data_IF_457638994623
#
_entry.id   IF_457638994623
#
_cell.length_a   1.000
_cell.length_b   1.000
_cell.length_c   1.000
_cell.angle_alpha   90.00
_cell.angle_beta   90.00
_cell.angle_gamma   90.00
#
_symmetry.space_group_name_H-M   'P 1'
#
loop_
_entity.id
_entity.type
_entity.pdbx_description
1 polymer ?
#
# COMPACT_ATOMS: atom_id res chain seq x y z
N UNK A 1 24.98 0.92 0.38
CA UNK A 1 25.29 -0.04 -0.67
C UNK A 1 23.60 -1.09 -0.75
N UNK A 2 22.70 -0.60 -1.53
CA UNK A 2 21.34 -0.78 -1.54
C UNK A 2 21.26 -2.36 -1.95
N UNK A 3 20.58 -3.29 -0.98
CA UNK A 3 20.09 -4.78 -1.43
C UNK A 3 18.72 -4.79 -1.81
N UNK A 4 18.95 -4.38 -3.36
CA UNK A 4 17.44 -4.21 -4.14
C UNK A 4 17.29 -5.87 -4.38
N UNK A 5 16.01 -6.19 -4.04
CA UNK A 5 15.22 -7.55 -4.42
C UNK A 5 14.01 -7.29 -5.33
N UNK A 6 13.98 -7.50 -6.58
CA UNK A 6 13.32 -7.61 -7.35
C UNK A 6 12.77 -9.07 -7.76
N UNK A 7 11.27 -9.37 -7.59
CA UNK A 7 10.06 -10.31 -8.47
C UNK A 7 9.84 -9.91 -9.49
N UNK A 8 9.62 -10.92 -10.21
CA UNK A 8 8.54 -11.01 -11.68
C UNK A 8 7.28 -12.05 -11.54
N UNK A 9 6.21 -11.33 -11.97
CA UNK A 9 5.33 -12.29 -12.39
C UNK A 9 4.47 -12.33 -13.51
N UNK A 10 4.32 -12.83 -14.40
CA UNK A 10 3.26 -12.74 -15.35
C UNK A 10 1.75 -12.78 -15.08
N UNK A 11 1.06 -11.54 -15.41
CA UNK A 11 0.11 -11.42 -14.82
C UNK A 11 -1.28 -11.10 -16.03
N UNK A 12 -1.56 -12.31 -16.25
CA UNK A 12 -2.48 -12.04 -17.51
C UNK A 12 -1.53 -11.71 -19.08
N UNK A 13 -1.64 -10.50 -19.84
CA UNK A 13 -1.02 -10.10 -21.01
C UNK A 13 -0.05 -9.27 -20.34
N UNK A 14 0.00 -8.52 -19.39
CA UNK A 14 1.37 -7.94 -18.73
C UNK A 14 1.87 -8.60 -17.29
N UNK A 15 3.33 -7.90 -16.82
CA UNK A 15 4.17 -8.43 -15.96
C UNK A 15 3.90 -7.71 -14.53
N UNK A 16 4.05 -8.33 -13.14
CA UNK A 16 3.35 -7.92 -12.34
C UNK A 16 5.12 -7.78 -11.70
N UNK A 17 6.16 -6.57 -11.21
CA UNK A 17 6.99 -6.71 -10.43
C UNK A 17 6.67 -6.04 -9.48
N UNK A 18 7.57 -7.03 -8.41
CA UNK A 18 7.56 -6.43 -7.40
C UNK A 18 9.21 -6.11 -6.63
N UNK A 19 8.99 -4.52 -6.00
CA UNK A 19 10.70 -4.37 -5.58
C UNK A 19 10.56 -4.14 -4.45
N UNK A 20 11.64 -3.99 -3.46
CA UNK A 20 11.66 -4.05 -2.01
C UNK A 20 13.47 -3.07 -1.75
N UNK A 21 13.65 -2.64 -1.01
CA UNK A 21 15.09 -2.14 -0.60
C UNK A 21 15.63 -1.21 -1.61
N UNK A 22 14.89 -0.73 -2.12
CA UNK A 22 15.14 0.93 -3.16
C UNK A 22 14.85 2.12 -2.22
N UNK A 23 13.68 2.07 -1.51
CA UNK A 23 13.06 3.26 -1.49
C UNK A 23 12.54 3.38 -0.02
N UNK A 24 12.38 4.30 0.98
CA UNK A 24 11.48 4.54 2.07
C UNK A 24 12.19 3.26 3.02
N UNK A 25 13.28 3.49 3.25
CA UNK A 25 14.02 2.95 4.45
C UNK A 25 14.15 3.22 5.82
N UNK A 26 13.41 3.85 6.09
CA UNK A 26 13.04 4.52 7.62
C UNK A 26 11.79 3.31 8.07
N UNK A 27 10.86 2.79 7.02
CA UNK A 27 9.88 1.96 7.38
C UNK A 27 10.45 0.84 7.51
N UNK A 28 9.91 -0.50 8.35
CA UNK A 28 9.75 -1.63 8.67
C UNK A 28 9.90 -2.51 7.31
N UNK A 29 9.07 -2.05 6.68
CA UNK A 29 8.85 -2.68 4.86
C UNK A 29 8.64 -1.78 4.41
N UNK A 30 8.75 -1.97 3.06
CA UNK A 30 8.24 -1.47 1.74
C UNK A 30 8.72 -2.25 0.43
N UNK A 31 7.87 -1.69 -0.55
CA UNK A 31 7.26 -2.76 -1.41
C UNK A 31 6.73 -1.64 -2.53
N UNK A 32 7.31 -1.72 -3.86
CA UNK A 32 6.97 -1.34 -5.09
C UNK A 32 6.16 -2.73 -5.74
N UNK A 33 4.92 -2.12 -6.65
CA UNK A 33 4.32 -3.25 -7.19
C UNK A 33 4.09 -2.37 -8.71
N UNK A 34 4.29 -2.64 -9.43
CA UNK A 34 4.49 -1.67 -10.76
C UNK A 34 3.71 -3.34 -11.55
N UNK A 35 3.05 -2.96 -12.43
CA UNK A 35 1.85 -3.71 -13.47
C UNK A 35 1.58 -3.11 -14.72
N UNK A 36 2.56 -2.81 -16.08
CA UNK A 36 2.38 -2.07 -16.92
C UNK A 36 3.39 -0.71 -16.38
N UNK A 37 2.73 0.49 -16.50
CA UNK A 37 2.96 2.12 -16.27
C UNK A 37 2.51 2.11 -14.78
N UNK A 38 1.86 1.69 -14.25
CA UNK A 38 0.73 1.55 -12.92
C UNK A 38 1.94 1.21 -11.55
N UNK A 39 2.23 1.81 -10.97
CA UNK A 39 3.06 1.81 -9.77
C UNK A 39 2.44 2.22 -8.02
N UNK A 40 2.26 1.35 -7.19
CA UNK A 40 1.83 1.45 -6.19
C UNK A 40 2.81 1.14 -5.45
N UNK A 41 3.21 2.18 -4.58
CA UNK A 41 4.60 1.88 -3.12
C UNK A 41 3.48 1.58 -1.87
N UNK A 42 3.81 0.47 -1.43
CA UNK A 42 2.97 0.05 0.16
C UNK A 42 4.09 0.32 1.16
N UNK A 43 4.29 1.02 1.90
CA UNK A 43 5.16 1.10 3.25
C UNK A 43 4.51 0.50 4.61
N UNK A 44 4.96 -0.39 4.94
CA UNK A 44 4.67 -0.88 6.45
C UNK A 44 5.46 -0.30 7.87
N UNK A 45 4.68 0.25 8.81
CA UNK A 45 6.17 0.29 10.11
C UNK A 45 5.13 0.02 11.03
N UNK A 46 5.09 -0.33 12.36
CA UNK A 46 5.00 -0.59 13.83
C UNK A 46 5.74 -0.27 14.85
N UNK A 47 4.54 0.34 15.55
CA UNK A 47 5.11 0.75 17.06
C UNK A 47 5.95 -0.80 17.94
N UNK A 48 7.15 -0.15 18.22
CA UNK A 48 8.06 -1.49 19.04
C UNK A 48 6.79 -1.39 20.52
N UNK A 49 6.63 -0.44 20.66
CA UNK A 49 6.14 -0.66 22.05
C UNK A 49 4.67 -0.34 22.10
N UNK A 50 4.18 -1.70 22.95
CA UNK A 50 2.86 -1.54 23.35
C UNK A 50 1.78 -0.56 24.17
N UNK A 51 0.77 -0.01 24.15
CA UNK A 51 0.41 0.73 24.83
C UNK A 51 -0.26 0.15 25.67
N UNK A 52 -0.26 0.28 26.99
CA UNK A 52 -0.88 -0.24 28.31
C UNK A 52 -2.87 -0.20 28.25
N UNK A 53 -2.95 -1.56 28.36
CA UNK A 53 -4.46 -1.54 27.95
C UNK A 53 -5.02 -1.95 26.64
N UNK A 54 -4.25 -1.90 26.13
CA UNK A 54 -5.00 -2.49 24.70
C UNK A 54 -5.54 -3.63 24.26
N UNK A 55 -6.83 -3.48 24.16
CA UNK A 55 -7.38 -5.09 24.07
C UNK A 55 -7.42 -5.30 22.78
N UNK A 56 -7.45 -4.86 21.87
CA UNK A 56 -7.43 -5.04 20.77
C UNK A 56 -6.45 -4.70 19.65
N UNK A 57 -6.21 -5.31 18.33
CA UNK A 57 -4.85 -4.73 17.01
C UNK A 57 -5.25 -3.81 16.45
N UNK A 58 -4.62 -2.76 16.40
CA UNK A 58 -4.79 -1.45 16.01
C UNK A 58 -3.91 -1.81 14.44
N UNK A 59 -4.62 -2.19 13.73
CA UNK A 59 -4.51 -1.60 12.14
C UNK A 59 -4.56 -0.97 11.49
N UNK A 60 -4.13 -0.03 10.96
CA UNK A 60 -4.28 1.54 10.02
C UNK A 60 -3.92 1.14 8.64
N UNK A 61 -4.98 0.99 7.79
CA UNK A 61 -4.50 0.82 6.68
C UNK A 61 -5.08 2.05 5.73
N UNK A 62 -4.12 3.12 5.14
CA UNK A 62 -4.10 4.03 4.25
C UNK A 62 -3.46 3.63 2.51
N UNK A 63 -4.96 4.31 2.04
CA UNK A 63 -4.65 4.05 0.06
C UNK A 63 -5.14 5.30 -0.17
N UNK A 64 -3.82 6.34 -0.74
CA UNK A 64 -4.06 7.33 -1.39
C UNK A 64 -3.72 7.80 -3.07
N UNK A 65 -4.40 8.39 -3.52
CA UNK A 65 -4.17 8.27 -5.01
C UNK A 65 -3.88 10.10 -5.15
N UNK A 66 -2.56 9.85 -5.64
CA UNK A 66 -2.12 11.29 -5.78
C UNK A 66 -2.34 11.93 -7.00
N UNK A 67 -2.84 13.27 -7.62
CA UNK A 67 -2.68 13.60 -8.48
C UNK A 67 -1.42 13.38 -9.82
N UNK A 68 -0.80 13.81 -9.06
CA UNK A 68 0.57 14.05 -10.20
C UNK A 68 0.57 12.33 -10.81
N UNK A 69 0.15 11.68 -9.95
CA UNK A 69 0.62 9.95 -10.52
C UNK A 69 -0.28 9.62 -11.98
N UNK A 70 -1.15 10.57 -12.42
CA UNK A 70 -2.11 10.96 -13.50
C UNK A 70 -1.87 12.07 -14.11
N UNK A 71 -0.63 12.46 -13.90
CA UNK A 71 -0.12 13.76 -14.33
C UNK A 71 -1.01 15.20 -14.28
N UNK A 72 -1.88 14.90 -13.35
CA UNK A 72 -2.79 16.14 -13.16
C UNK A 72 -2.57 17.10 -11.42
N UNK A 73 -3.12 18.38 -10.98
CA UNK A 73 -3.05 19.03 -10.52
C UNK A 73 -4.68 19.19 -9.64
N UNK A 74 -4.52 19.18 -8.18
CA UNK A 74 -5.42 19.11 -7.96
C UNK A 74 -6.54 20.87 -8.31
N UNK A 75 -7.60 20.55 -8.17
CA UNK A 75 -8.65 21.51 -9.07
C UNK A 75 -10.18 21.87 -8.17
N UNK A 76 -10.78 22.67 -8.24
CA UNK A 76 -11.84 22.87 -7.23
C UNK A 76 -11.45 22.50 -5.64
N UNK A 77 -12.91 23.55 -5.07
CA UNK A 77 -13.36 23.84 -3.75
C UNK A 77 -12.77 22.44 -2.70
N UNK A 78 -13.38 21.63 -3.17
CA UNK A 78 -13.68 19.97 -2.38
C UNK A 78 -12.30 19.24 -2.90
N UNK A 79 -11.21 19.42 -3.72
CA UNK A 79 -9.82 18.67 -4.72
C UNK A 79 -9.02 18.67 -3.17
N UNK A 80 -8.73 18.64 -2.02
CA UNK A 80 -7.77 18.75 -1.41
C UNK A 80 -7.58 17.09 -1.12
N UNK A 81 -6.02 16.78 -1.27
CA UNK A 81 -5.05 16.00 -1.28
C UNK A 81 -5.66 15.75 0.58
N UNK A 82 -5.52 16.32 1.43
CA UNK A 82 -5.67 16.31 2.75
C UNK A 82 -6.82 15.48 3.46
N UNK A 83 -8.34 15.39 2.28
CA UNK A 83 -8.96 14.00 2.73
C UNK A 83 -9.05 13.17 1.95
N UNK A 84 -8.94 11.58 2.35
CA UNK A 84 -9.17 10.77 1.54
C UNK A 84 -10.85 10.36 1.07
N UNK A 85 -10.81 10.58 -0.51
CA UNK A 85 -11.86 10.17 -0.92
C UNK A 85 -12.68 8.98 -0.67
N UNK A 86 -13.95 8.98 -0.56
CA UNK A 86 -15.03 7.52 -0.35
C UNK A 86 -14.47 6.46 -1.10
N UNK A 87 -13.93 6.44 -2.63
CA UNK A 87 -13.51 5.55 -3.13
C UNK A 87 -12.09 4.73 -2.54
N UNK A 88 -11.20 5.98 -1.81
CA UNK A 88 -9.81 5.41 -1.31
C UNK A 88 -10.28 5.20 -0.37
N UNK A 89 -11.08 5.46 0.30
CA UNK A 89 -11.42 4.71 2.12
C UNK A 89 -11.76 3.23 1.82
N UNK A 90 -12.41 3.11 0.82
CA UNK A 90 -13.27 2.14 0.41
C UNK A 90 -12.19 0.63 0.06
N UNK A 91 -11.05 1.27 -0.66
CA UNK A 91 -9.47 0.67 -1.15
C UNK A 91 -8.95 0.23 -0.09
N UNK A 92 -9.16 1.07 1.02
CA UNK A 92 -8.04 0.98 1.98
C UNK A 92 -8.90 -0.30 3.13
N UNK A 93 -10.11 -0.16 3.29
CA UNK A 93 -10.82 -1.48 3.72
C UNK A 93 -10.52 -2.73 2.87
N UNK A 94 -10.69 -3.18 1.55
CA UNK A 94 -10.37 -3.98 1.05
C UNK A 94 -9.07 -4.62 1.08
N UNK A 95 -8.08 -3.52 1.77
CA UNK A 95 -6.34 -3.99 1.79
C UNK A 95 -6.92 -4.29 3.13
N UNK A 96 -7.51 -4.01 4.21
CA UNK A 96 -7.38 -4.03 5.53
C UNK A 96 -7.93 -5.60 6.02
N UNK A 97 -9.28 -5.91 5.09
CA UNK A 97 -9.75 -6.86 5.40
C UNK A 97 -8.60 -8.65 5.09
N UNK A 98 -8.10 -8.62 3.73
CA UNK A 98 -7.28 -9.66 3.76
C UNK A 98 -6.08 -10.05 4.86
N UNK A 99 -5.53 -8.61 5.17
CA UNK A 99 -4.46 -9.04 5.69
C UNK A 99 -4.68 -9.08 7.22
N UNK A 100 -5.45 -8.39 8.00
CA UNK A 100 -5.90 -8.36 9.39
C UNK A 100 -5.65 -9.64 9.92
N UNK A 101 -6.19 -10.97 9.40
CA UNK A 101 -6.21 -12.83 9.83
C UNK A 101 -4.34 -13.33 9.51
N UNK A 102 -4.02 -12.75 9.18
CA UNK A 102 -2.54 -13.22 8.63
C UNK A 102 -1.59 -12.09 9.82
N UNK A 103 -1.98 -11.81 11.04
CA UNK A 103 -1.44 -11.15 12.16
C UNK A 103 -1.24 -12.53 12.89
N UNK A 104 -0.51 -12.89 13.96
CA UNK A 104 -0.62 -13.80 14.74
C UNK A 104 -1.37 -13.47 15.60
N UNK A 105 -2.31 -14.11 16.90
CA UNK A 105 -3.29 -14.17 17.49
C UNK A 105 -2.12 -13.29 18.44
N UNK A 106 -3.14 -12.60 19.14
CA UNK A 106 -2.18 -11.77 20.68
C UNK A 106 -1.38 -10.61 20.25
N UNK A 107 -0.93 -10.92 18.53
CA UNK A 107 -0.39 -9.14 18.54
C UNK A 107 -1.39 -8.20 18.92
N UNK A 108 -0.78 -6.98 19.36
CA UNK A 108 -1.29 -5.84 20.16
C UNK A 108 -0.82 -4.35 20.13
N UNK A 109 0.37 -4.70 19.19
CA UNK A 109 1.55 -3.41 18.54
C UNK A 109 0.87 -2.81 17.26
N UNK A 110 0.70 -1.35 17.79
CA UNK A 110 0.42 -0.47 16.55
C UNK A 110 0.95 -0.56 15.03
N UNK A 111 0.04 -1.32 13.91
CA UNK A 111 0.86 -1.24 12.41
C UNK A 111 -0.22 -0.26 11.95
N UNK A 112 0.69 0.42 10.78
CA UNK A 112 0.58 1.77 9.97
C UNK A 112 1.11 1.30 8.53
N UNK A 113 0.34 0.65 7.52
CA UNK A 113 0.37 0.14 6.15
C UNK A 113 -0.39 1.52 5.46
N UNK A 114 0.83 2.17 4.81
CA UNK A 114 0.66 3.10 3.61
C UNK A 114 0.44 2.44 1.97
N UNK A 115 -0.29 2.58 1.34
CA UNK A 115 -0.56 2.37 -0.22
C UNK A 115 -0.62 3.85 -0.92
N UNK A 116 0.48 4.50 -1.59
CA UNK A 116 0.68 5.28 -2.48
C UNK A 116 0.73 4.96 -3.82
N UNK A 117 0.03 5.65 -4.61
CA UNK A 117 -0.24 5.25 -6.13
C UNK A 117 1.31 6.54 -6.32
N UNK A 118 2.13 6.06 -7.47
CA UNK A 118 2.86 6.37 -7.45
C UNK A 118 2.99 6.92 -9.09
N UNK A 119 2.19 6.35 -9.91
CA UNK A 119 1.94 6.08 -11.00
C UNK A 119 0.87 5.39 -11.57
N UNK A 120 0.02 5.97 -12.81
CA UNK A 120 -1.14 5.64 -12.79
C UNK A 120 -0.90 5.77 -14.95
N UNK A 121 -1.39 4.70 -15.49
CA UNK A 121 -1.55 4.62 -17.16
C UNK A 121 -3.08 5.01 -17.75
N UNK A 122 -3.57 4.90 -16.71
CA UNK A 122 -5.28 5.31 -17.02
C UNK A 122 -5.46 3.90 -17.43
N UNK A 123 -5.20 2.61 -17.31
CA UNK A 123 -5.54 1.28 -18.07
C UNK A 123 -5.68 0.22 -16.70
N UNK A 124 -4.73 0.20 -16.01
CA UNK A 124 -4.54 -0.64 -15.17
C UNK A 124 -5.16 -0.17 -13.75
N UNK A 125 -6.17 -0.51 -13.25
CA UNK A 125 -6.41 -0.19 -11.88
C UNK A 125 -5.75 0.09 -10.65
N UNK A 126 -5.00 1.58 -10.48
CA UNK A 126 -4.28 1.06 -9.22
C UNK A 126 -4.20 0.67 -7.45
N UNK A 127 -5.60 0.47 -7.51
CA UNK A 127 -6.48 -0.41 -6.29
C UNK A 127 -6.53 -1.97 -6.18
N UNK A 128 -6.77 -2.79 -7.72
CA UNK A 128 -6.34 -3.58 -7.73
C UNK A 128 -4.93 -4.50 -7.81
N UNK A 129 -4.09 -3.13 -8.23
CA UNK A 129 -2.62 -3.47 -8.26
C UNK A 129 -2.13 -3.42 -6.34
N UNK A 130 -2.54 -2.33 -5.94
CA UNK A 130 -2.65 -2.83 -4.51
C UNK A 130 -2.98 -3.50 -3.79
N UNK A 131 -4.03 -4.62 -4.22
CA UNK A 131 -4.81 -5.37 -3.30
C UNK A 131 -4.14 -6.43 -3.65
N UNK A 132 -3.94 -7.06 -4.81
CA UNK A 132 -3.03 -8.02 -5.65
C UNK A 132 -1.65 -8.02 -4.79
N UNK A 133 -0.85 -6.82 -4.42
CA UNK A 133 0.65 -7.26 -4.17
C UNK A 133 0.54 -7.71 -2.66
N UNK A 134 -0.88 -7.23 -1.78
CA UNK A 134 -0.80 -7.36 -0.49
C UNK A 134 -1.19 -8.71 0.01
N UNK A 135 -1.98 -8.94 -0.58
CA UNK A 135 -2.87 -10.23 -0.37
C UNK A 135 -1.89 -12.15 -1.28
N UNK A 136 -1.08 -11.32 -1.69
CA UNK A 136 -0.03 -12.28 -2.53
C UNK A 136 0.46 -12.84 -1.09
N UNK A 137 0.70 -14.60 -0.89
CA UNK A 137 1.12 -14.89 0.35
C UNK A 137 2.77 -14.62 -0.06
N UNK A 138 3.51 -14.39 0.84
CA UNK A 138 4.85 -13.91 1.43
C UNK A 138 5.39 -15.34 1.64
N UNK A 139 5.59 -16.10 0.67
CA UNK A 139 6.39 -17.19 0.80
C UNK A 139 7.65 -17.33 0.53
#
# INVERSE_FOLDING_TARGET
>A
MFDVTKKSIEWGEETLTLETGKVARQADGTVIATLGETSVMANVTFAKEMKEGQDFFPLTVHYQEKYYAAGKIPGGFFKREARPSEAETLTARLIDRPIRPLFVEGFKHEVLVMCTVLSHDLVNSPDAVSYTHLTLPTT
#
